data_IF_395006728133
#
_entry.id   IF_395006728133
#
_cell.length_a   1.000
_cell.length_b   1.000
_cell.length_c   1.000
_cell.angle_alpha   90.00
_cell.angle_beta   90.00
_cell.angle_gamma   90.00
#
_symmetry.space_group_name_H-M   'P 1'
#
loop_
_entity.id
_entity.type
_entity.pdbx_description
1 polymer ?
#
# COMPACT_ATOMS: atom_id res chain seq x y z
N UNK A 1 28.96 49.84 -0.40
CA UNK A 1 27.62 48.98 0.66
C UNK A 1 26.68 49.02 -0.53
N UNK A 2 25.69 49.49 -1.19
CA UNK A 2 24.80 48.50 -2.31
C UNK A 2 24.55 47.95 -3.19
N UNK A 3 26.09 47.69 -4.22
CA UNK A 3 26.66 46.66 -4.90
C UNK A 3 26.77 45.83 -4.28
N UNK A 4 27.32 45.38 -3.28
CA UNK A 4 27.44 44.08 -2.14
C UNK A 4 26.49 43.23 -1.64
N UNK A 5 25.42 44.60 -1.18
CA UNK A 5 23.92 43.70 -0.84
C UNK A 5 23.13 43.21 -1.91
N UNK A 6 23.41 43.87 -3.13
CA UNK A 6 22.60 43.20 -4.29
C UNK A 6 22.98 41.68 -4.60
N UNK A 7 24.51 41.75 -4.51
CA UNK A 7 25.19 40.50 -5.07
C UNK A 7 25.23 39.58 -3.96
N UNK A 8 25.04 39.91 -2.83
CA UNK A 8 24.32 39.10 -1.50
C UNK A 8 23.04 38.51 -1.77
N UNK A 9 22.11 39.11 -2.20
CA UNK A 9 20.88 38.77 -2.18
C UNK A 9 20.53 37.85 -3.45
N UNK A 10 21.21 38.33 -4.99
CA UNK A 10 21.10 37.28 -6.14
C UNK A 10 22.16 35.95 -5.94
N UNK A 11 23.08 36.13 -4.60
CA UNK A 11 23.75 34.79 -3.94
C UNK A 11 22.89 34.09 -3.36
N UNK A 12 21.81 34.47 -2.37
CA UNK A 12 21.01 33.90 -1.40
C UNK A 12 19.63 33.19 -2.39
N UNK A 13 19.24 33.95 -3.09
CA UNK A 13 18.28 33.90 -4.24
C UNK A 13 18.69 32.48 -5.17
N UNK A 14 19.93 32.25 -5.95
CA UNK A 14 20.26 31.13 -6.44
C UNK A 14 20.29 30.07 -5.55
N UNK A 15 21.22 29.92 -3.92
CA UNK A 15 21.06 28.97 -3.19
C UNK A 15 19.71 28.50 -3.05
N UNK A 16 18.64 29.09 -2.83
CA UNK A 16 17.08 28.93 -2.55
C UNK A 16 16.63 28.01 -3.60
N UNK A 17 17.29 27.64 -4.93
CA UNK A 17 16.92 26.53 -6.21
C UNK A 17 17.43 25.42 -5.98
N UNK A 18 17.46 24.53 -5.07
CA UNK A 18 16.83 23.19 -4.46
C UNK A 18 16.53 22.41 -5.83
N UNK A 19 17.33 22.43 -6.67
CA UNK A 19 16.85 21.38 -8.04
C UNK A 19 15.30 20.53 -7.14
N UNK A 20 13.99 20.53 -7.54
CA UNK A 20 13.26 19.70 -7.13
C UNK A 20 13.80 18.23 -8.16
N UNK A 21 13.68 17.27 -7.36
CA UNK A 21 14.46 16.02 -8.08
C UNK A 21 13.28 15.76 -9.24
N UNK A 22 14.11 15.45 -10.13
CA UNK A 22 13.40 14.77 -11.64
C UNK A 22 12.39 13.98 -11.18
N UNK A 23 10.79 14.08 -11.43
CA UNK A 23 9.89 13.12 -11.62
C UNK A 23 10.67 11.78 -11.71
N UNK A 24 11.57 11.55 -13.05
CA UNK A 24 11.91 10.33 -13.72
C UNK A 24 12.44 9.41 -12.17
N UNK A 25 13.55 9.93 -11.47
CA UNK A 25 14.16 9.55 -10.23
C UNK A 25 13.16 9.59 -8.79
N UNK A 26 11.86 10.67 -9.03
CA UNK A 26 11.18 10.26 -7.46
C UNK A 26 10.10 9.01 -7.77
N UNK A 27 9.58 8.82 -9.21
CA UNK A 27 8.79 7.76 -9.34
C UNK A 27 9.36 6.64 -10.37
N UNK A 28 10.87 5.85 -10.23
CA UNK A 28 11.25 4.47 -9.95
C UNK A 28 10.50 3.47 -9.53
N UNK A 29 9.99 2.59 -10.65
CA UNK A 29 9.49 1.60 -10.48
C UNK A 29 10.26 0.68 -9.91
N UNK A 30 9.56 -0.40 -8.76
CA UNK A 30 10.24 -1.28 -7.60
C UNK A 30 9.78 -2.73 -9.14
N UNK A 31 10.98 -3.81 -8.70
CA UNK A 31 10.93 -4.52 -9.48
C UNK A 31 10.55 -5.88 -8.76
N UNK A 32 9.33 -6.70 -9.16
CA UNK A 32 8.63 -6.93 -8.06
C UNK A 32 8.68 -8.83 -8.58
N UNK A 33 10.09 -9.26 -7.36
CA UNK A 33 10.62 -10.23 -7.76
C UNK A 33 10.38 -10.91 -6.04
N UNK A 34 10.95 -12.14 -5.67
CA UNK A 34 10.91 -12.76 -4.82
C UNK A 34 11.62 -11.92 -3.15
N UNK A 35 12.59 -11.51 -3.65
CA UNK A 35 13.27 -10.34 -2.70
C UNK A 35 12.97 -9.16 -2.94
N UNK A 36 12.02 -8.69 -3.23
CA UNK A 36 11.35 -7.35 -3.41
C UNK A 36 10.77 -6.65 -1.84
N UNK A 37 11.66 -5.14 -1.82
CA UNK A 37 10.70 -4.67 -0.28
C UNK A 37 9.85 -4.94 0.04
N UNK A 38 8.51 -5.14 -0.91
CA UNK A 38 7.43 -5.26 -0.70
C UNK A 38 6.79 -6.11 0.31
N UNK A 39 7.58 -7.31 0.54
CA UNK A 39 7.03 -8.47 1.52
C UNK A 39 6.75 -7.60 2.98
N UNK A 40 5.82 -8.42 3.63
CA UNK A 40 5.25 -8.10 4.97
C UNK A 40 4.00 -7.32 5.05
N UNK A 41 4.19 -6.87 6.39
CA UNK A 41 2.93 -6.23 6.51
C UNK A 41 3.48 -4.80 6.78
N UNK A 42 1.91 -3.99 6.32
CA UNK A 42 1.90 -2.78 5.76
C UNK A 42 0.52 -2.19 5.97
N UNK A 43 0.95 -0.63 6.64
CA UNK A 43 0.12 -0.37 7.54
C UNK A 43 -0.92 1.26 6.59
N UNK A 44 -1.72 1.47 6.43
CA UNK A 44 -2.16 2.88 5.17
C UNK A 44 -1.55 3.75 5.87
N UNK A 45 -0.79 4.79 5.73
CA UNK A 45 -0.90 5.96 6.27
C UNK A 45 -1.31 6.99 5.41
N UNK A 46 -1.14 7.26 4.38
CA UNK A 46 -1.92 8.30 3.12
C UNK A 46 -2.19 7.74 1.72
N UNK A 47 -3.03 8.29 1.28
CA UNK A 47 -3.95 7.89 0.10
C UNK A 47 -4.36 9.51 -0.78
N UNK A 48 -4.23 8.97 -2.50
CA UNK A 48 -4.79 10.28 -3.25
C UNK A 48 -5.43 9.39 -4.55
N UNK A 49 -5.71 9.96 -4.70
CA UNK A 49 -7.14 9.55 -6.40
C UNK A 49 -6.89 10.22 -7.48
N UNK A 50 -6.68 9.91 -8.52
CA UNK A 50 -6.73 10.98 -9.87
C UNK A 50 -7.91 11.19 -10.70
N UNK A 51 -9.27 11.02 -9.69
CA UNK A 51 -10.33 11.45 -10.79
C UNK A 51 -11.05 12.08 -9.65
N UNK A 52 -12.14 13.38 -9.70
CA UNK A 52 -12.54 13.32 -8.51
C UNK A 52 -13.74 12.00 -8.01
N UNK A 53 -14.29 11.84 -8.89
CA UNK A 53 -15.15 10.87 -8.24
C UNK A 53 -14.54 9.31 -7.69
N UNK A 54 -13.85 9.39 -7.17
CA UNK A 54 -13.04 8.28 -6.29
C UNK A 54 -13.06 8.55 -5.54
N UNK A 55 -12.93 9.89 -4.84
CA UNK A 55 -12.96 10.75 -3.55
C UNK A 55 -14.04 9.68 -2.43
N UNK A 56 -14.80 9.36 -3.34
CA UNK A 56 -15.67 9.02 -1.99
C UNK A 56 -15.19 7.47 -1.53
N UNK A 57 -14.99 6.69 -2.66
CA UNK A 57 -14.28 5.21 -2.52
C UNK A 57 -13.17 5.05 -1.29
N UNK A 58 -12.05 6.39 -1.61
CA UNK A 58 -11.21 6.43 -0.45
C UNK A 58 -11.41 6.84 0.75
N UNK A 59 -12.06 7.91 1.15
CA UNK A 59 -12.80 8.44 2.31
C UNK A 59 -13.58 7.44 3.05
N UNK A 60 -14.66 6.81 2.72
CA UNK A 60 -15.13 5.76 3.24
C UNK A 60 -14.08 4.28 4.38
N UNK A 61 -12.77 4.36 3.40
CA UNK A 61 -11.59 3.27 3.94
C UNK A 61 -11.09 4.31 5.49
N UNK A 62 -11.77 3.81 6.35
CA UNK A 62 -11.23 4.92 7.74
C UNK A 62 -9.81 4.50 8.80
N UNK A 63 -9.01 2.92 8.26
CA UNK A 63 -8.36 2.14 8.05
C UNK A 63 -8.04 1.07 7.61
N UNK A 64 -6.50 0.74 6.85
CA UNK A 64 -6.39 -0.62 6.46
C UNK A 64 -5.10 -0.72 6.76
N UNK A 65 -5.05 -2.06 6.34
CA UNK A 65 -3.51 -2.40 6.62
C UNK A 65 -3.57 -4.14 5.36
N UNK A 66 -2.24 -4.30 4.65
CA UNK A 66 -1.91 -5.23 4.26
C UNK A 66 -1.10 -6.15 4.57
N UNK A 67 -1.01 -7.43 4.26
CA UNK A 67 -0.01 -7.92 3.87
C UNK A 67 0.77 -8.85 2.79
N UNK A 68 1.79 -8.28 2.19
CA UNK A 68 2.30 -8.96 0.67
C UNK A 68 3.19 -10.55 0.95
N UNK A 69 2.98 -11.32 0.57
CA UNK A 69 3.89 -12.79 0.66
C UNK A 69 4.05 -13.57 -0.86
N UNK A 70 4.80 -13.44 -0.98
CA UNK A 70 5.66 -14.64 -2.05
C UNK A 70 4.83 -15.80 -2.35
N UNK A 71 4.27 -16.14 -3.48
CA UNK A 71 3.82 -17.48 -3.54
C UNK A 71 4.77 -18.51 -3.89
N UNK A 72 4.61 -19.92 -3.73
CA UNK A 72 4.96 -20.91 -4.48
C UNK A 72 5.03 -21.01 -5.91
N UNK A 73 3.92 -20.20 -6.23
CA UNK A 73 3.99 -20.15 -7.78
C UNK A 73 4.70 -18.87 -8.23
N UNK A 74 5.93 -19.05 -8.99
CA UNK A 74 6.51 -18.34 -9.67
C UNK A 74 5.54 -17.35 -10.15
N UNK A 75 6.20 -15.94 -10.36
CA UNK A 75 5.09 -14.66 -10.60
C UNK A 75 4.02 -15.05 -9.72
N UNK A 76 3.65 -15.24 -9.10
CA UNK A 76 2.41 -14.94 -7.84
C UNK A 76 2.96 -14.44 -6.71
N UNK A 77 2.00 -13.59 -5.97
CA UNK A 77 1.95 -12.91 -5.23
C UNK A 77 0.69 -12.98 -4.25
N UNK A 78 0.82 -13.58 -3.56
CA UNK A 78 -0.10 -13.19 -1.76
C UNK A 78 -0.73 -11.80 -1.34
N UNK A 79 -1.73 -11.75 -1.53
CA UNK A 79 -2.22 -10.15 -1.05
C UNK A 79 -3.09 -10.36 0.15
N UNK A 80 -2.80 -10.54 1.54
CA UNK A 80 -3.81 -10.32 2.64
C UNK A 80 -3.94 -8.97 2.69
N UNK A 81 -5.34 -8.50 2.81
CA UNK A 81 -6.07 -7.06 3.64
C UNK A 81 -6.94 -6.96 4.32
N UNK A 82 -6.49 -6.40 4.94
CA UNK A 82 -7.78 -5.67 6.04
C UNK A 82 -8.22 -4.33 6.71
N UNK A 83 -9.75 -3.63 5.85
CA UNK A 83 -9.38 -2.56 5.93
C UNK A 83 -11.06 -2.25 6.89
N UNK A 84 -11.30 -1.29 7.32
CA UNK A 84 -12.26 -0.85 8.29
C UNK A 84 -12.79 0.00 7.52
N UNK A 85 -14.43 -0.26 6.92
CA UNK A 85 -14.95 0.03 5.77
C UNK A 85 -15.84 0.62 6.46
N UNK A 86 -16.34 2.04 7.11
CA UNK A 86 -17.60 2.54 7.68
C UNK A 86 -18.34 1.87 9.09
N UNK A 87 -17.19 1.71 9.98
CA UNK A 87 -16.92 1.09 10.66
C UNK A 87 -16.58 -0.33 10.94
N UNK A 88 -16.94 -1.43 9.54
CA UNK A 88 -17.11 -2.58 9.89
C UNK A 88 -15.72 -2.85 9.05
N UNK A 89 -15.45 -4.46 9.72
CA UNK A 89 -14.44 -4.60 9.01
C UNK A 89 -14.26 -5.64 7.92
N UNK A 90 -14.10 -5.70 6.98
CA UNK A 90 -13.73 -6.27 5.83
C UNK A 90 -12.48 -6.50 5.36
N UNK A 91 -12.24 -8.10 5.19
CA UNK A 91 -10.73 -8.22 5.02
C UNK A 91 -10.84 -9.80 3.59
N UNK A 92 -9.86 -10.23 3.38
CA UNK A 92 -9.54 -11.44 2.40
C UNK A 92 -8.11 -11.13 2.41
N UNK A 93 -8.26 -12.13 1.04
CA UNK A 93 -7.11 -12.79 0.21
C UNK A 93 -7.12 -12.61 -1.20
N UNK A 94 -6.57 -12.36 -1.80
CA UNK A 94 -6.10 -12.15 -3.61
C UNK A 94 -4.34 -12.49 -3.83
N UNK A 95 -5.13 -13.05 -4.64
CA UNK A 95 -3.95 -13.35 -5.80
C UNK A 95 -3.60 -12.61 -6.95
N UNK A 96 -1.86 -11.94 -7.12
CA UNK A 96 -1.85 -11.00 -7.80
C UNK A 96 -0.71 -11.89 -8.99
N UNK A 97 -1.16 -11.72 -9.75
CA UNK A 97 0.18 -12.10 -11.16
C UNK A 97 0.90 -11.14 -11.49
N UNK A 98 2.07 -11.19 -11.51
CA UNK A 98 3.13 -10.23 -11.87
C UNK A 98 3.81 -10.36 -13.11
N UNK A 99 3.86 -9.59 -14.11
CA UNK A 99 4.02 -9.14 -15.22
C UNK A 99 4.82 -8.06 -15.38
N UNK A 100 5.64 -8.04 -15.56
CA UNK A 100 7.83 -7.41 -15.15
C UNK A 100 7.11 -6.27 -14.54
N UNK A 101 6.71 -5.01 -13.82
CA UNK A 101 6.66 -4.64 -12.73
C UNK A 101 5.20 -4.24 -12.41
N UNK A 102 4.08 -4.71 -13.02
CA UNK A 102 2.70 -4.72 -12.73
C UNK A 102 2.45 -5.87 -12.47
N UNK A 103 1.18 -5.86 -11.00
CA UNK A 103 0.70 -6.41 -10.65
C UNK A 103 -1.05 -6.58 -11.13
N UNK A 104 -1.41 -7.60 -11.10
CA UNK A 104 -2.46 -8.41 -12.12
C UNK A 104 -3.22 -8.68 -10.63
N UNK A 105 -4.16 -8.36 -10.03
CA UNK A 105 -5.13 -8.58 -8.74
C UNK A 105 -6.87 -8.82 -9.22
N UNK A 106 -7.19 -9.56 -8.67
CA UNK A 106 -9.11 -9.48 -8.58
C UNK A 106 -9.27 -10.10 -7.58
N UNK A 107 -10.12 -8.96 -6.83
CA UNK A 107 -10.60 -8.96 -5.75
C UNK A 107 -12.44 -9.54 -5.54
N UNK A 108 -12.44 -10.24 -4.87
CA UNK A 108 -13.61 -10.61 -4.84
C UNK A 108 -14.39 -10.38 -3.51
N UNK A 109 -15.44 -9.34 -3.12
CA UNK A 109 -15.73 -8.38 -1.90
C UNK A 109 -16.99 -8.66 -1.92
N UNK A 110 -17.67 -9.33 -0.84
CA UNK A 110 -18.98 -9.68 -0.97
C UNK A 110 -19.46 -9.98 -2.06
N UNK A 111 -19.55 -10.56 -2.99
CA UNK A 111 -19.94 -11.26 -4.49
C UNK A 111 -19.49 -9.93 -5.29
N UNK A 112 -18.95 -8.82 -5.30
CA UNK A 112 -18.42 -7.99 -6.27
C UNK A 112 -17.13 -8.39 -6.89
N UNK A 113 -16.90 -8.78 -7.83
CA UNK A 113 -15.39 -8.49 -8.31
C UNK A 113 -14.96 -7.36 -8.90
N UNK A 114 -13.92 -7.12 -8.97
CA UNK A 114 -12.89 -5.45 -9.43
C UNK A 114 -11.64 -6.18 -9.72
N UNK A 115 -11.11 -5.43 -10.87
CA UNK A 115 -9.96 -6.04 -11.56
C UNK A 115 -9.20 -4.66 -11.44
N UNK A 116 -7.86 -5.23 -11.11
CA UNK A 116 -6.88 -3.99 -10.70
C UNK A 116 -5.53 -4.15 -11.32
N UNK A 117 -5.09 -3.38 -11.80
CA UNK A 117 -3.38 -3.30 -11.78
C UNK A 117 -2.78 -2.55 -10.78
N UNK A 118 -1.84 -3.24 -10.03
CA UNK A 118 -0.83 -2.61 -8.71
C UNK A 118 0.59 -1.97 -9.55
N UNK A 119 1.14 -1.42 -9.17
CA UNK A 119 2.60 -1.06 -9.47
C UNK A 119 2.97 -0.15 -7.46
N UNK A 120 4.57 -0.42 -8.14
CA UNK A 120 5.23 -0.27 -6.91
C UNK A 120 6.40 0.68 -6.96
N UNK A 121 6.73 1.67 -6.14
CA UNK A 121 7.70 2.56 -6.22
C UNK A 121 8.57 2.73 -5.31
N UNK A 122 10.12 2.97 -5.86
CA UNK A 122 10.65 3.73 -4.35
C UNK A 122 10.26 4.73 -3.68
N UNK A 123 11.10 4.22 -2.57
CA UNK A 123 10.49 5.55 -1.87
C UNK A 123 11.48 5.28 -0.11
N UNK A 124 10.85 5.54 0.75
CA UNK A 124 11.22 5.36 2.45
C UNK A 124 11.74 3.84 2.39
N UNK A 125 12.49 3.67 3.73
CA UNK A 125 12.77 2.08 3.53
C UNK A 125 11.92 1.44 4.42
N UNK A 126 11.02 1.88 5.38
CA UNK A 126 10.35 1.24 6.16
C UNK A 126 8.54 2.23 5.18
N UNK A 127 8.68 2.51 4.13
CA UNK A 127 7.48 2.73 3.65
C UNK A 127 7.52 1.70 2.42
N UNK A 128 5.84 1.70 1.44
CA UNK A 128 5.33 0.86 0.64
C UNK A 128 5.12 2.05 -0.15
N UNK A 129 5.17 2.56 -1.58
CA UNK A 129 4.31 3.14 -2.37
C UNK A 129 3.26 2.13 -3.61
N UNK A 130 2.29 1.96 -3.37
CA UNK A 130 1.21 1.29 -4.28
C UNK A 130 1.00 2.02 -4.79
N UNK A 131 0.47 2.07 -6.47
CA UNK A 131 -0.66 2.66 -7.13
C UNK A 131 -0.82 1.44 -7.78
N UNK A 132 -2.38 1.91 -7.35
CA UNK A 132 -3.51 0.83 -7.41
C UNK A 132 -4.70 1.30 -8.39
N UNK A 133 -4.87 1.07 -9.53
CA UNK A 133 -5.44 1.28 -10.87
C UNK A 133 -6.83 0.39 -11.28
N UNK A 134 -8.17 0.67 -11.00
CA UNK A 134 -8.92 -0.22 -11.23
C UNK A 134 -9.43 -0.08 -12.39
N UNK A 135 -9.88 -1.24 -13.11
CA UNK A 135 -10.29 -1.29 -14.07
C UNK A 135 -11.45 -1.70 -14.25
N UNK A 136 -12.28 -1.56 -15.87
CA UNK A 136 -13.99 -1.14 -16.17
C UNK A 136 -13.62 -3.02 -16.74
N UNK A 137 -14.82 -3.24 -16.74
CA UNK A 137 -15.09 -4.71 -17.60
C UNK A 137 -14.17 -5.03 -18.64
N UNK A 138 -14.40 -3.63 -19.60
CA UNK A 138 -13.81 -3.89 -20.78
C UNK A 138 -12.03 -3.58 -20.92
N UNK A 139 -11.67 -3.80 -19.80
CA UNK A 139 -10.68 -3.25 -19.10
C UNK A 139 -9.89 -1.62 -19.48
N UNK A 140 -10.55 -0.92 -19.90
CA UNK A 140 -10.24 0.53 -19.42
C UNK A 140 -10.22 0.97 -18.14
N UNK A 141 -9.27 1.57 -17.17
CA UNK A 141 -8.92 2.82 -16.56
C UNK A 141 -10.37 3.12 -15.97
N UNK A 142 -10.84 2.70 -14.39
CA UNK A 142 -12.30 3.24 -14.39
C UNK A 142 -11.24 4.57 -13.99
N UNK A 143 -10.16 4.42 -12.75
CA UNK A 143 -8.96 5.61 -12.39
C UNK A 143 -8.32 4.86 -11.13
N UNK A 144 -7.19 5.46 -10.81
CA UNK A 144 -6.15 5.55 -9.94
C UNK A 144 -5.93 5.88 -8.67
N UNK A 145 -6.01 5.09 -7.80
CA UNK A 145 -5.28 5.50 -6.51
C UNK A 145 -3.72 5.44 -6.27
N UNK A 146 -3.10 6.44 -5.20
CA UNK A 146 -1.72 6.10 -4.73
C UNK A 146 -2.14 6.11 -3.35
N UNK A 147 -1.09 4.65 -2.64
CA UNK A 147 -1.13 4.78 -0.92
C UNK A 147 0.08 4.84 -0.70
N UNK A 148 0.31 5.36 0.23
CA UNK A 148 1.72 5.05 1.33
C UNK A 148 1.49 4.87 2.38
N UNK A 149 1.98 3.44 2.46
CA UNK A 149 1.89 2.54 3.61
C UNK A 149 3.17 2.82 4.28
N UNK A 150 3.51 2.18 5.56
CA UNK A 150 4.43 2.22 6.49
C UNK A 150 4.14 1.04 7.33
N UNK A 151 5.62 0.90 8.23
CA UNK A 151 5.64 -0.46 9.22
C UNK A 151 4.86 -0.35 9.92
N UNK A 152 4.76 0.97 10.71
CA UNK A 152 3.98 1.26 11.96
C UNK A 152 2.57 2.04 11.95
N UNK A 153 2.62 2.71 11.26
CA UNK A 153 1.48 3.34 10.70
C UNK A 153 1.80 4.91 10.57
N UNK A 154 3.20 4.78 11.42
CA UNK A 154 3.84 6.15 11.57
C UNK A 154 4.52 6.80 10.52
N UNK A 155 4.96 7.95 9.91
CA UNK A 155 5.98 8.46 8.86
C UNK A 155 6.60 9.92 9.45
N UNK A 156 7.71 9.92 9.28
CA UNK A 156 8.00 11.05 9.06
C UNK A 156 7.64 12.27 8.41
N UNK A 157 7.35 13.69 8.40
CA UNK A 157 7.57 14.88 7.60
C UNK A 157 7.93 14.76 6.50
N UNK A 158 9.54 14.45 6.56
CA UNK A 158 9.89 14.46 5.32
C UNK A 158 9.73 13.76 4.08
N UNK A 159 9.07 12.15 4.59
CA UNK A 159 8.92 11.32 3.89
C UNK A 159 7.61 12.05 3.33
N UNK A 160 6.54 12.01 3.60
CA UNK A 160 5.06 13.01 3.55
C UNK A 160 5.42 13.86 2.26
N UNK A 161 6.32 14.77 2.57
CA UNK A 161 6.77 15.90 1.81
C UNK A 161 6.95 14.93 0.78
N UNK A 162 7.82 13.79 0.40
CA UNK A 162 8.38 13.17 -0.81
C UNK A 162 7.03 12.63 -1.47
N UNK A 163 6.61 11.83 -0.67
CA UNK A 163 5.04 11.10 -1.29
C UNK A 163 3.93 12.15 -2.05
N UNK A 164 4.03 13.34 -1.57
CA UNK A 164 3.66 14.28 -2.31
C UNK A 164 3.96 14.55 -3.63
N UNK A 165 5.18 15.09 -3.44
CA UNK A 165 6.04 15.25 -4.86
C UNK A 165 6.00 14.01 -5.93
N UNK A 166 5.92 12.62 -5.27
CA UNK A 166 5.48 11.44 -6.16
C UNK A 166 4.24 11.63 -6.57
N UNK A 167 3.11 11.63 -5.53
CA UNK A 167 2.02 11.83 -6.39
C UNK A 167 1.90 12.43 -7.46
N UNK A 168 1.96 14.15 -7.46
CA UNK A 168 2.23 15.13 -8.09
C UNK A 168 2.88 14.86 -9.71
N UNK A 169 4.09 14.20 -9.66
CA UNK A 169 4.71 13.41 -10.60
C UNK A 169 3.71 12.52 -11.54
N UNK A 170 3.03 11.80 -10.82
CA UNK A 170 1.82 10.83 -11.35
C UNK A 170 1.05 10.99 -11.74
N UNK A 171 0.40 12.57 -11.55
CA UNK A 171 -0.48 13.81 -12.06
C UNK A 171 -1.53 13.05 -11.25
N UNK A 172 -1.48 13.10 -9.41
CA UNK A 172 -2.65 12.93 -8.74
C UNK A 172 -3.37 13.79 -8.13
N UNK A 173 -4.45 13.97 -7.53
CA UNK A 173 -4.95 15.16 -7.35
C UNK A 173 -4.59 15.79 -5.89
N UNK A 174 -4.28 16.91 -5.54
CA UNK A 174 -3.85 17.41 -4.42
C UNK A 174 -3.98 17.15 -2.77
N UNK A 175 -5.58 16.52 -2.90
CA UNK A 175 -6.58 15.95 -2.39
C UNK A 175 -5.43 14.75 -1.13
N UNK A 176 -5.64 14.42 -0.06
CA UNK A 176 -5.10 13.79 0.82
C UNK A 176 -6.31 13.28 1.88
N UNK A 177 -6.30 12.08 2.02
CA UNK A 177 -6.75 10.80 3.13
C UNK A 177 -6.44 10.26 4.11
N UNK A 178 -6.03 10.72 4.79
CA UNK A 178 -5.03 9.74 6.03
C UNK A 178 -5.76 8.49 6.32
N UNK A 179 -5.06 7.50 6.40
CA UNK A 179 -5.66 6.53 7.19
C UNK A 179 -5.36 5.97 8.61
N UNK A 180 -6.31 5.63 9.69
CA UNK A 180 -6.63 6.20 11.18
C UNK A 180 -5.63 4.66 11.55
N UNK A 181 -5.70 4.44 13.03
CA UNK A 181 -4.72 4.00 13.87
C UNK A 181 -5.66 2.57 14.07
N UNK A 182 -6.93 2.63 14.06
CA UNK A 182 -7.53 1.70 14.77
C UNK A 182 -8.30 0.53 13.59
N UNK A 183 -7.04 -0.18 13.57
CA UNK A 183 -6.95 -1.42 12.48
C UNK A 183 -7.60 -2.45 12.79
N UNK A 184 -8.22 -3.65 11.56
CA UNK A 184 -9.14 -4.68 11.90
C UNK A 184 -8.05 -5.50 12.34
N UNK A 185 -8.43 -6.76 13.47
CA UNK A 185 -7.91 -7.49 13.48
C UNK A 185 -7.32 -9.08 12.32
N UNK A 186 -6.81 -9.59 12.51
CA UNK A 186 -6.25 -10.67 11.68
C UNK A 186 -6.79 -11.91 12.06
N UNK A 187 -8.00 -12.31 10.93
CA UNK A 187 -8.93 -13.32 11.24
C UNK A 187 -8.30 -14.44 11.19
N UNK A 188 -7.02 -14.35 10.41
CA UNK A 188 -6.23 -15.75 10.17
C UNK A 188 -5.70 -15.97 11.72
N UNK A 189 -5.56 -15.62 12.33
CA UNK A 189 -4.86 -15.72 13.72
C UNK A 189 -6.14 -16.37 14.85
N UNK A 190 -7.14 -15.23 14.56
CA UNK A 190 -8.45 -16.39 15.46
C UNK A 190 -8.94 -17.69 15.22
N UNK A 191 -8.56 -17.83 13.94
CA UNK A 191 -9.01 -19.14 13.37
C UNK A 191 -8.33 -20.34 13.94
N UNK A 192 -7.06 -19.67 15.00
CA UNK A 192 -6.17 -21.03 15.25
C UNK A 192 -6.23 -22.01 16.35
N UNK A 193 -6.96 -21.19 17.74
CA UNK A 193 -6.93 -21.95 18.71
C UNK A 193 -7.88 -23.01 18.89
N UNK A 194 -8.75 -23.06 17.94
CA UNK A 194 -9.84 -24.30 18.01
C UNK A 194 -9.21 -25.57 17.67
N UNK A 195 -7.78 -25.61 17.01
CA UNK A 195 -7.38 -26.60 16.53
C UNK A 195 -6.03 -27.29 17.35
N UNK A 196 -5.02 -26.45 18.69
CA UNK A 196 -4.13 -27.24 19.26
C UNK A 196 -5.07 -27.84 20.86
N UNK A 197 -5.96 -27.28 21.29
CA UNK A 197 -6.91 -27.97 21.82
C UNK A 197 -7.26 -29.74 21.53
N UNK A 198 -7.96 -29.62 20.31
CA UNK A 198 -8.24 -31.02 19.67
C UNK A 198 -6.94 -32.03 20.16
N UNK A 199 -5.86 -32.44 19.80
CA UNK A 199 -4.75 -32.45 19.23
C UNK A 199 -4.03 -32.99 20.76
N UNK A 200 -4.23 -32.66 21.94
CA UNK A 200 -3.80 -32.89 23.30
C UNK A 200 -4.85 -33.52 24.10
N UNK A 201 -6.00 -33.42 23.86
CA UNK A 201 -7.50 -34.85 24.40
C UNK A 201 -7.15 -36.17 23.49
N UNK A 202 -6.83 -36.51 22.20
CA UNK A 202 -6.99 -37.37 21.64
C UNK A 202 -5.06 -38.32 22.10
N UNK A 203 -4.47 -37.92 22.66
CA UNK A 203 -2.89 -38.26 23.49
C UNK A 203 -3.22 -39.10 24.69
N UNK A 204 -4.20 -39.03 25.37
CA UNK A 204 -4.69 -39.53 26.73
C UNK A 204 -5.25 -40.91 26.63
N UNK A 205 -6.11 -41.22 25.72
CA UNK A 205 -7.24 -42.64 25.47
C UNK A 205 -6.29 -43.44 24.10
N UNK A 206 -5.62 -44.43 25.12
CA UNK A 206 -4.83 -45.12 24.18
C UNK A 206 -5.21 -46.24 25.59
N UNK A 207 -6.23 -47.32 25.77
CA UNK A 207 -6.27 -48.52 26.83
C UNK A 207 -5.01 -49.52 26.14
N UNK A 208 -4.27 -49.93 26.74
CA UNK A 208 -3.30 -51.26 26.25
C UNK A 208 -4.07 -52.35 26.92
N UNK A 209 -4.26 -53.13 26.11
CA UNK A 209 -5.00 -53.88 26.26
C UNK A 209 -3.93 -55.46 25.63
N UNK A 210 -3.89 -56.51 26.70
CA UNK A 210 -3.45 -57.54 26.42
C UNK A 210 -3.71 -58.64 25.81
#
# INVERSE_FOLDING_TARGET
MAAQLAVALLALASLGAASQPDCKELVKPLVMDSHSPIYGRWILHVGTWDKPGLRSDLVSVSSSWVEVSASTDSGVITIYWADRLNGKCLQGLANATVSEITSHTTYNINGHTSYHDGKYYETCDDCLLSEDTTLLPDGESKGRYLFLFTRTGALEPSNLETFKQQAECLRFLPEFHFGGTDLCPDERKSASPAAEEAEKEQSVTEPATK
#
